data_IF_768880617876
#
_entry.id   IF_768880617876
#
_cell.length_a   1.000
_cell.length_b   1.000
_cell.length_c   1.000
_cell.angle_alpha   90.00
_cell.angle_beta   90.00
_cell.angle_gamma   90.00
#
_symmetry.space_group_name_H-M   'P 1'
#
loop_
_entity.id
_entity.type
_entity.pdbx_description
1 polymer ?
#
# COMPACT_ATOMS: atom_id res chain seq x y z
N UNK A 1 15.68 -20.48 17.76
CA UNK A 1 15.50 -20.82 16.19
C UNK A 1 13.96 -20.36 15.76
N UNK A 2 14.18 -19.32 15.32
CA UNK A 2 13.10 -18.46 15.00
C UNK A 2 12.30 -18.78 13.64
N UNK A 3 13.56 -19.12 12.78
CA UNK A 3 13.13 -19.27 11.68
C UNK A 3 12.93 -21.16 11.13
N UNK A 4 13.80 -21.63 12.16
CA UNK A 4 14.20 -23.38 11.89
C UNK A 4 15.05 -23.77 10.81
N UNK A 5 16.20 -22.62 10.67
CA UNK A 5 17.25 -23.14 9.88
C UNK A 5 18.03 -23.82 10.52
N UNK A 6 18.39 -24.35 11.40
CA UNK A 6 19.28 -24.95 12.83
C UNK A 6 20.29 -24.20 13.47
N UNK A 7 20.14 -22.59 13.14
CA UNK A 7 21.21 -21.83 13.94
C UNK A 7 20.52 -21.22 14.98
N UNK A 8 20.65 -21.59 16.40
CA UNK A 8 20.18 -20.29 17.16
C UNK A 8 20.03 -18.72 17.37
N UNK A 9 19.07 -18.35 17.26
CA UNK A 9 18.75 -17.01 17.52
C UNK A 9 20.02 -16.11 17.74
N UNK A 10 20.59 -16.47 18.95
CA UNK A 10 21.80 -15.56 19.93
C UNK A 10 23.03 -15.99 18.62
N UNK A 11 23.35 -16.83 17.36
CA UNK A 11 24.10 -16.85 16.54
C UNK A 11 23.72 -16.40 14.94
N UNK A 12 22.35 -16.57 15.14
CA UNK A 12 21.81 -15.99 13.32
C UNK A 12 22.10 -14.96 13.16
N UNK A 13 22.16 -14.18 12.46
CA UNK A 13 22.24 -12.68 11.59
C UNK A 13 21.08 -12.77 10.93
N UNK A 14 20.18 -13.16 10.98
CA UNK A 14 18.57 -12.89 10.34
C UNK A 14 17.75 -13.70 11.16
N UNK A 15 17.26 -14.22 12.30
CA UNK A 15 16.64 -14.66 13.35
C UNK A 15 14.99 -15.31 12.60
N UNK A 16 14.58 -14.35 11.74
CA UNK A 16 13.16 -14.50 11.46
C UNK A 16 13.33 -15.03 9.78
N UNK A 17 14.35 -14.81 9.36
CA UNK A 17 14.78 -15.11 7.77
C UNK A 17 14.02 -14.09 7.01
N UNK A 18 13.89 -12.91 7.03
CA UNK A 18 13.36 -12.00 6.37
C UNK A 18 14.46 -11.35 5.64
N UNK A 19 13.95 -10.17 4.55
CA UNK A 19 15.24 -9.41 4.39
C UNK A 19 15.99 -8.67 4.72
N UNK A 20 16.02 -8.55 6.22
CA UNK A 20 17.25 -7.85 6.89
C UNK A 20 17.88 -8.79 8.33
N UNK A 21 19.05 -7.76 8.12
CA UNK A 21 19.71 -8.58 9.30
C UNK A 21 19.40 -7.99 10.90
N UNK A 22 18.98 -9.07 11.87
CA UNK A 22 18.22 -8.67 12.86
C UNK A 22 19.44 -7.26 13.51
N UNK A 23 20.12 -6.96 13.36
CA UNK A 23 20.62 -5.38 13.37
C UNK A 23 20.19 -4.51 12.75
N UNK A 24 19.87 -4.54 11.37
CA UNK A 24 19.42 -3.50 10.41
C UNK A 24 17.95 -2.97 11.32
N UNK A 25 17.29 -3.88 11.91
CA UNK A 25 16.19 -3.90 11.89
C UNK A 25 15.55 -2.97 13.73
N UNK A 26 16.34 -1.67 13.58
CA UNK A 26 16.48 -0.76 14.17
C UNK A 26 15.51 0.35 13.39
N UNK A 27 14.07 0.05 13.58
CA UNK A 27 12.81 0.98 13.23
C UNK A 27 13.07 2.26 13.45
N UNK A 28 12.97 2.55 15.09
CA UNK A 28 13.46 3.73 15.79
C UNK A 28 14.40 4.28 15.80
N UNK A 29 15.35 4.18 15.51
CA UNK A 29 16.62 4.53 15.32
C UNK A 29 17.69 4.91 16.15
N UNK A 30 17.09 4.00 17.47
CA UNK A 30 18.01 4.29 19.19
C UNK A 30 18.96 3.58 19.34
N UNK A 31 19.21 2.94 18.82
CA UNK A 31 20.61 1.44 18.86
C UNK A 31 19.84 0.08 19.39
N UNK A 32 18.91 -0.11 19.85
CA UNK A 32 18.19 -0.76 20.01
C UNK A 32 17.01 -1.81 19.20
N UNK A 33 17.33 -2.32 18.37
CA UNK A 33 16.44 -3.29 17.73
C UNK A 33 16.14 -4.32 18.75
N UNK A 34 16.10 -4.74 20.01
CA UNK A 34 15.57 -5.68 20.19
C UNK A 34 14.25 -5.39 20.95
N UNK A 35 13.82 -3.69 21.05
CA UNK A 35 12.64 -3.52 21.85
C UNK A 35 11.75 -2.97 20.70
N UNK A 36 11.93 -2.75 18.94
CA UNK A 36 11.29 -2.48 18.20
C UNK A 36 10.45 -3.51 18.15
N UNK A 37 8.70 -2.82 18.10
CA UNK A 37 7.59 -3.66 17.82
C UNK A 37 6.98 -2.59 16.90
N UNK A 38 6.58 -3.28 15.74
CA UNK A 38 6.52 -1.75 14.52
C UNK A 38 4.71 -1.98 14.64
N UNK A 39 4.08 -3.16 14.65
CA UNK A 39 3.20 -3.29 14.29
C UNK A 39 2.24 -3.22 15.50
N UNK A 40 2.87 -3.39 17.26
CA UNK A 40 2.23 -3.85 18.45
C UNK A 40 1.77 -5.13 18.74
N UNK A 41 2.10 -6.00 18.08
CA UNK A 41 1.31 -7.60 18.63
C UNK A 41 2.20 -8.15 19.75
N UNK A 42 3.28 -7.20 19.70
CA UNK A 42 4.18 -8.32 21.17
C UNK A 42 5.68 -8.91 20.55
N UNK A 43 6.00 -9.57 19.55
CA UNK A 43 6.74 -10.01 18.86
C UNK A 43 7.54 -8.92 18.53
N UNK A 44 8.72 -8.76 18.96
CA UNK A 44 10.01 -7.85 18.79
C UNK A 44 10.33 -8.45 16.53
N UNK A 45 10.63 -6.83 16.38
CA UNK A 45 10.82 -6.88 14.91
C UNK A 45 11.68 -8.06 14.68
N UNK A 46 12.66 -8.34 15.24
CA UNK A 46 13.78 -8.94 14.85
C UNK A 46 13.19 -10.73 14.76
N UNK A 47 12.25 -11.07 15.51
CA UNK A 47 11.81 -12.29 15.92
C UNK A 47 10.38 -12.01 14.53
N UNK A 48 9.80 -11.11 14.06
CA UNK A 48 8.83 -11.20 13.64
C UNK A 48 8.51 -11.08 11.66
N UNK A 49 8.48 -12.13 11.51
CA UNK A 49 8.78 -12.25 9.87
C UNK A 49 7.43 -11.15 8.93
N UNK A 50 6.15 -11.43 9.77
CA UNK A 50 5.20 -10.76 9.57
C UNK A 50 5.38 -9.07 10.08
N UNK A 51 5.75 -8.50 11.00
CA UNK A 51 5.92 -7.04 11.52
C UNK A 51 5.24 -6.27 10.49
N UNK A 52 5.34 -6.48 9.09
CA UNK A 52 4.68 -5.34 7.98
C UNK A 52 3.58 -5.92 6.90
N UNK A 53 3.02 -7.03 8.13
CA UNK A 53 1.59 -7.12 7.27
C UNK A 53 0.50 -6.30 7.59
N UNK A 54 0.81 -4.60 6.99
CA UNK A 54 -0.34 -3.78 7.40
C UNK A 54 -1.60 -4.07 6.14
N UNK A 55 -2.80 -4.46 7.00
CA UNK A 55 -3.54 -4.88 5.94
C UNK A 55 -3.93 -3.42 5.21
N UNK A 56 -4.07 -4.02 3.41
CA UNK A 56 -3.85 -2.64 2.20
C UNK A 56 -5.66 -3.22 2.56
N UNK A 57 -6.28 -2.03 2.51
CA UNK A 57 -8.18 -1.60 2.39
C UNK A 57 -8.33 -0.60 1.35
N UNK A 58 -9.11 -1.00 0.25
CA UNK A 58 -9.29 -0.13 -0.61
C UNK A 58 -10.86 0.60 -0.02
N UNK A 59 -10.94 1.36 0.06
CA UNK A 59 -12.41 2.34 0.22
C UNK A 59 -13.38 2.41 -1.13
N UNK A 60 -14.25 1.43 -1.28
CA UNK A 60 -14.57 1.62 -2.94
C UNK A 60 -15.61 2.77 -3.41
N UNK A 61 -15.29 4.32 -2.25
CA UNK A 61 -16.82 5.37 -2.38
C UNK A 61 -15.62 6.55 -2.71
N UNK A 62 -16.22 7.14 -3.80
CA UNK A 62 -15.45 8.83 -3.94
C UNK A 62 -16.50 9.55 -4.07
N UNK A 63 -16.81 10.99 -3.78
CA UNK A 63 -17.59 11.85 -3.32
C UNK A 63 -16.60 13.59 -2.91
N UNK A 64 -16.37 13.80 -4.56
CA UNK A 64 -15.28 14.72 -4.65
C UNK A 64 -16.15 16.36 -4.43
N UNK A 65 -17.07 16.46 -3.44
CA UNK A 65 -17.80 17.64 -3.04
C UNK A 65 -17.19 18.82 -2.33
N UNK A 66 -16.23 17.82 -1.64
CA UNK A 66 -15.22 19.20 -1.37
C UNK A 66 -15.64 19.44 0.60
N UNK A 67 -16.17 18.24 1.22
CA UNK A 67 -16.59 18.40 1.93
C UNK A 67 -15.31 17.63 2.93
N UNK A 68 -14.68 16.91 2.80
CA UNK A 68 -13.30 16.48 3.59
C UNK A 68 -13.63 14.92 3.72
N UNK A 69 -14.66 14.82 3.08
CA UNK A 69 -14.90 13.18 3.24
C UNK A 69 -15.08 12.37 1.92
N UNK A 70 -14.27 11.49 1.43
CA UNK A 70 -14.14 10.46 0.37
C UNK A 70 -13.81 11.00 -0.93
N UNK A 71 -13.42 12.24 -0.34
CA UNK A 71 -12.91 13.31 -1.74
C UNK A 71 -12.11 12.89 -3.02
N UNK A 72 -11.42 11.85 -2.78
CA UNK A 72 -10.25 11.31 -3.06
C UNK A 72 -10.26 9.42 -2.92
N UNK A 73 -10.28 8.37 -3.83
CA UNK A 73 -9.73 7.00 -3.05
C UNK A 73 -8.90 7.02 -1.87
N UNK A 74 -9.69 6.62 -0.92
CA UNK A 74 -8.48 6.21 0.46
C UNK A 74 -7.99 4.88 0.02
N UNK A 75 -6.57 4.60 0.36
CA UNK A 75 -6.12 3.25 0.31
C UNK A 75 -6.23 3.03 2.19
N UNK A 76 -6.38 2.56 2.17
CA UNK A 76 -5.95 2.26 3.79
C UNK A 76 -4.61 1.54 3.53
N UNK A 77 -3.71 1.90 4.93
CA UNK A 77 -2.38 0.88 4.66
C UNK A 77 -0.98 1.34 3.58
N UNK A 78 -1.76 1.50 2.43
CA UNK A 78 -0.69 1.29 1.26
C UNK A 78 0.38 3.04 1.58
N UNK A 79 0.25 3.70 2.26
CA UNK A 79 1.59 4.59 2.40
C UNK A 79 3.39 3.75 3.17
N UNK A 80 2.73 2.33 3.64
CA UNK A 80 3.62 1.53 3.91
C UNK A 80 4.40 0.43 3.18
N UNK A 81 3.77 0.48 1.48
CA UNK A 81 4.14 0.25 0.76
C UNK A 81 4.04 1.32 -0.96
N UNK A 82 5.35 1.50 -0.44
CA UNK A 82 5.68 3.05 -1.40
C UNK A 82 5.87 2.30 -2.73
N UNK A 83 6.49 1.19 -3.16
CA UNK A 83 6.55 0.47 -4.38
C UNK A 83 4.89 -0.15 -4.89
N UNK A 84 4.46 0.82 -4.87
CA UNK A 84 2.48 0.32 -5.61
C UNK A 84 2.25 1.01 -6.68
N UNK A 85 1.24 0.15 -7.26
CA UNK A 85 0.88 0.83 -8.98
C UNK A 85 -0.61 0.63 -8.41
N UNK A 86 -1.49 1.79 -9.05
CA UNK A 86 -3.00 1.73 -9.23
C UNK A 86 -3.02 2.02 -10.36
N UNK A 87 -4.27 1.00 -11.11
CA UNK A 87 -4.61 1.86 -12.32
C UNK A 87 -5.97 1.48 -12.35
N UNK A 88 -6.84 2.58 -12.86
CA UNK A 88 -8.48 2.38 -12.37
C UNK A 88 -8.80 2.42 -14.51
N UNK A 89 -9.63 1.90 -14.44
CA UNK A 89 -10.58 1.67 -15.50
C UNK A 89 -12.05 2.61 -15.66
N UNK A 90 -12.82 2.79 -16.72
CA UNK A 90 -14.12 2.89 -16.59
C UNK A 90 -14.66 1.54 -17.18
N UNK A 91 -16.04 1.35 -17.18
CA UNK A 91 -16.66 0.14 -17.29
C UNK A 91 -16.95 -0.73 -18.76
N UNK A 92 -15.73 0.47 -19.20
CA UNK A 92 -15.76 -0.47 -20.92
C UNK A 92 -14.40 -0.94 -20.71
N UNK A 93 -13.34 -0.97 -20.03
CA UNK A 93 -11.87 -1.21 -20.00
C UNK A 93 -11.01 -0.11 -20.28
N UNK A 94 -11.35 0.76 -20.29
CA UNK A 94 -10.65 1.79 -20.88
C UNK A 94 -9.96 2.64 -19.42
N UNK A 95 -8.92 2.83 -19.80
CA UNK A 95 -7.48 3.84 -18.80
C UNK A 95 -8.33 4.72 -18.77
N UNK A 96 -8.55 5.20 -17.02
CA UNK A 96 -8.65 6.82 -17.10
C UNK A 96 -7.64 7.23 -15.78
N UNK A 97 -7.37 6.49 -14.76
CA UNK A 97 -6.35 6.82 -14.22
C UNK A 97 -4.54 5.69 -13.70
N UNK A 98 -4.23 6.21 -13.87
CA UNK A 98 -2.37 5.66 -13.62
C UNK A 98 -1.58 6.13 -12.94
N UNK A 99 -1.07 5.27 -11.79
CA UNK A 99 -0.09 5.78 -10.63
C UNK A 99 0.90 5.36 -10.17
N UNK A 100 1.92 5.50 -9.73
CA UNK A 100 2.70 5.07 -8.83
C UNK A 100 3.00 5.65 -7.64
N UNK A 101 3.45 4.86 -7.16
CA UNK A 101 3.89 5.28 -5.45
C UNK A 101 2.57 6.33 -4.47
N UNK A 102 0.87 5.53 -5.03
CA UNK A 102 0.28 5.88 -4.62
C UNK A 102 0.07 6.22 -2.73
N UNK A 103 -0.02 7.41 -2.07
CA UNK A 103 0.09 8.00 -1.32
C UNK A 103 -1.65 8.80 0.00
N UNK A 104 -2.48 8.57 -0.81
CA UNK A 104 -3.30 9.15 -0.73
C UNK A 104 -3.22 10.83 -0.01
N UNK A 105 -2.03 11.56 -0.31
CA UNK A 105 -1.73 12.70 -0.36
C UNK A 105 -1.07 13.52 -1.37
N UNK A 106 -0.14 12.85 -1.90
CA UNK A 106 0.34 13.74 -2.95
C UNK A 106 -0.14 13.22 -4.13
N UNK A 107 -0.09 11.85 -4.47
CA UNK A 107 -0.37 11.01 -5.52
C UNK A 107 -2.00 9.96 -4.95
N UNK A 108 -3.00 10.70 -5.28
CA UNK A 108 -4.43 9.91 -5.28
C UNK A 108 -5.44 10.26 -6.42
N UNK A 109 -6.62 9.84 -6.47
CA UNK A 109 -7.51 9.69 -7.54
C UNK A 109 -8.59 10.79 -6.89
N UNK A 110 -9.31 11.58 -7.45
CA UNK A 110 -10.07 12.37 -6.97
C UNK A 110 -11.69 12.35 -7.96
N UNK A 111 -11.25 11.35 -8.90
CA UNK A 111 -12.14 11.14 -9.99
C UNK A 111 -11.90 12.24 -11.18
N UNK A 112 -11.23 12.55 -11.82
CA UNK A 112 -10.81 13.32 -12.77
C UNK A 112 -9.72 11.92 -13.53
N UNK A 113 -9.52 12.14 -14.67
CA UNK A 113 -8.74 11.37 -15.99
C UNK A 113 -7.18 12.18 -15.58
N UNK A 114 -6.48 10.99 -15.80
CA UNK A 114 -4.78 11.22 -16.12
C UNK A 114 -4.86 11.12 -17.51
N UNK A 115 -5.92 10.15 -18.16
CA UNK A 115 -5.45 9.92 -19.66
C UNK A 115 -5.01 10.60 -20.66
N UNK A 116 -4.31 10.71 -21.63
CA UNK A 116 -3.97 11.65 -22.90
C UNK A 116 -5.12 11.52 -24.12
N UNK A 117 -6.42 10.36 -24.01
CA UNK A 117 -7.20 10.30 -24.89
C UNK A 117 -8.10 11.56 -25.33
N UNK A 118 -7.56 12.73 -25.91
CA UNK A 118 -8.23 13.58 -26.97
C UNK A 118 -9.06 14.33 -26.51
N UNK A 119 -9.11 15.15 -24.95
CA UNK A 119 -9.64 15.85 -24.43
C UNK A 119 -8.66 16.52 -23.42
N UNK A 120 -8.47 17.77 -23.43
CA UNK A 120 -7.65 18.78 -22.84
C UNK A 120 -7.40 18.71 -21.44
N UNK A 121 -6.29 18.65 -20.52
CA UNK A 121 -6.47 18.31 -19.36
C UNK A 121 -7.62 18.56 -18.14
N UNK A 122 -7.55 17.17 -17.41
CA UNK A 122 -8.24 17.15 -16.37
C UNK A 122 -9.55 17.48 -16.60
N UNK A 123 -10.20 16.07 -17.04
CA UNK A 123 -11.78 16.05 -17.17
C UNK A 123 -12.01 14.90 -16.07
N UNK A 124 -13.39 15.38 -15.13
CA UNK A 124 -14.11 15.33 -14.19
C UNK A 124 -14.45 13.88 -14.64
N UNK A 125 -14.52 12.51 -14.53
CA UNK A 125 -15.25 11.64 -14.96
C UNK A 125 -16.75 11.68 -15.16
N UNK A 126 -17.75 11.08 -15.34
CA UNK A 126 -19.36 10.79 -14.92
C UNK A 126 -19.19 10.22 -14.05
N UNK A 127 -20.30 10.41 -12.93
CA UNK A 127 -20.45 9.60 -12.21
C UNK A 127 -21.49 8.00 -12.28
N UNK A 128 -20.43 7.14 -11.73
CA UNK A 128 -20.60 5.36 -12.00
C UNK A 128 -20.09 4.94 -11.53
N UNK A 129 -19.83 3.36 -11.89
CA UNK A 129 -18.59 2.38 -11.09
C UNK A 129 -17.37 2.39 -12.08
N UNK A 130 -16.07 2.64 -11.55
CA UNK A 130 -15.19 2.07 -12.19
C UNK A 130 -14.50 0.89 -11.56
N UNK A 131 -13.44 0.34 -11.83
CA UNK A 131 -13.12 -0.44 -11.72
C UNK A 131 -11.28 -0.07 -11.39
N UNK A 132 -10.47 -1.06 -10.22
CA UNK A 132 -9.20 -0.54 -10.14
C UNK A 132 -8.41 -2.05 -10.44
N UNK A 133 -7.50 -2.14 -10.20
CA UNK A 133 -6.30 -3.15 -10.16
C UNK A 133 -5.09 -2.17 -9.57
N UNK A 134 -4.48 -2.98 -8.16
CA UNK A 134 -3.78 -2.37 -7.07
C UNK A 134 -2.91 -3.43 -6.75
N UNK A 135 -1.19 -3.08 -7.02
CA UNK A 135 0.15 -3.68 -7.18
C UNK A 135 0.69 -2.88 -6.09
N UNK A 136 0.90 -3.68 -5.09
CA UNK A 136 1.88 -3.52 -4.26
C UNK A 136 2.77 -4.14 -3.86
N UNK A 137 4.49 -3.98 -3.48
CA UNK A 137 5.40 -4.90 -3.01
C UNK A 137 5.44 -5.49 -1.35
N UNK A 138 5.02 -6.11 -0.40
CA UNK A 138 5.16 -6.18 0.62
C UNK A 138 6.86 -6.44 0.92
N UNK A 139 7.21 -6.23 2.28
CA UNK A 139 8.67 -6.35 2.96
C UNK A 139 8.97 -7.58 2.45
N UNK A 140 9.01 -8.84 2.76
CA UNK A 140 9.29 -10.11 2.07
C UNK A 140 9.84 -9.90 0.98
N UNK A 141 9.32 -9.11 -0.47
CA UNK A 141 9.35 -8.86 -1.84
C UNK A 141 8.48 -9.76 -2.47
N UNK A 142 7.45 -9.98 -1.80
CA UNK A 142 6.13 -10.60 -2.50
C UNK A 142 5.37 -9.48 -3.17
N UNK A 143 4.87 -9.51 -4.39
CA UNK A 143 4.04 -8.82 -4.95
C UNK A 143 2.86 -9.45 -5.07
N UNK A 144 1.87 -8.64 -4.49
CA UNK A 144 0.67 -8.29 -4.21
C UNK A 144 -0.53 -7.87 -4.96
N UNK A 145 -1.80 -8.20 -5.16
CA UNK A 145 -2.39 -7.74 -6.37
C UNK A 145 -4.04 -7.80 -5.83
N UNK A 146 -4.69 -6.37 -5.65
CA UNK A 146 -6.06 -6.11 -5.23
C UNK A 146 -6.76 -5.76 -6.60
N UNK A 147 -8.01 -6.38 -6.47
CA UNK A 147 -8.56 -5.87 -7.67
C UNK A 147 -10.21 -5.78 -6.66
N UNK A 148 -11.12 -4.53 -7.66
CA UNK A 148 -12.63 -3.90 -7.23
C UNK A 148 -13.18 -3.33 -7.87
N UNK A 149 -13.98 -2.67 -7.31
CA UNK A 149 -14.81 -1.44 -7.93
C UNK A 149 -14.63 -0.41 -7.09
N UNK A 150 -15.08 1.05 -7.52
CA UNK A 150 -14.96 2.04 -6.93
C UNK A 150 -16.50 2.80 -7.31
N UNK A 151 -17.28 3.27 -6.47
CA UNK A 151 -18.39 4.26 -6.92
C UNK A 151 -17.91 5.40 -7.17
N UNK A 152 -17.78 6.39 -8.35
CA UNK A 152 -17.91 7.75 -8.16
C UNK A 152 -19.22 8.27 -8.11
N UNK A 153 -19.30 9.66 -7.01
CA UNK A 153 -20.31 10.26 -7.38
C UNK A 153 -19.85 12.14 -7.33
N UNK A 154 -20.90 12.50 -7.34
CA UNK A 154 -20.46 14.37 -7.15
C UNK A 154 -21.12 14.98 -6.06
#
# INVERSE_FOLDING_TARGET
DTDSDEIPDFRDINDDNDRYNTVEEDANGDGNYFNDDWDNDGIPDYLDSDVQEISVEVFNIITPNGDGIHDHLTIKGIIYYPENRIIIYNRWGVEVFNAKGYDNKSIYFDGITTSKLGINSESRLPAGTYFYILTYEEFSGNMQQLSGYIYLNW
#
